data_IF_951903237689
#
_entry.id   IF_951903237689
#
_cell.length_a   1.000
_cell.length_b   1.000
_cell.length_c   1.000
_cell.angle_alpha   90.00
_cell.angle_beta   90.00
_cell.angle_gamma   90.00
#
_symmetry.space_group_name_H-M   'P 1'
#
loop_
_entity.id
_entity.type
_entity.pdbx_description
1 polymer ?
#
# COMPACT_ATOMS: atom_id res chain seq x y z
N UNK A 1 -0.91 -19.38 -24.86
CA UNK A 1 0.09 -18.73 -24.88
C UNK A 1 -0.42 -17.33 -25.33
N UNK A 2 -1.36 -16.93 -26.50
CA UNK A 2 -2.04 -15.87 -26.58
C UNK A 2 -2.70 -15.16 -24.94
N UNK A 3 -3.66 -16.03 -24.93
CA UNK A 3 -4.37 -15.74 -23.82
C UNK A 3 -3.87 -15.12 -22.23
N UNK A 4 -2.55 -15.14 -21.93
CA UNK A 4 -1.68 -15.28 -20.62
C UNK A 4 -1.11 -14.25 -21.12
N UNK A 5 -0.53 -13.36 -21.43
CA UNK A 5 0.05 -11.95 -22.43
C UNK A 5 -0.99 -11.37 -21.97
N UNK A 6 -2.30 -11.72 -23.03
CA UNK A 6 -3.32 -10.08 -23.05
C UNK A 6 -3.71 -10.37 -21.43
N UNK A 7 -4.04 -11.08 -20.38
CA UNK A 7 -4.66 -11.20 -19.08
C UNK A 7 -3.69 -10.64 -18.43
N UNK A 8 -2.02 -10.56 -18.68
CA UNK A 8 -1.08 -9.32 -17.26
C UNK A 8 -0.68 -8.28 -18.02
N UNK A 9 -1.09 -7.92 -19.41
CA UNK A 9 -1.19 -6.61 -19.72
C UNK A 9 -2.21 -5.92 -19.35
N UNK A 10 -3.26 -6.48 -19.42
CA UNK A 10 -4.76 -5.93 -18.90
C UNK A 10 -4.34 -5.66 -16.83
N UNK A 11 -4.00 -6.40 -16.43
CA UNK A 11 -3.91 -6.14 -15.07
C UNK A 11 -2.53 -4.83 -15.06
N UNK A 12 -1.47 -5.07 -15.83
CA UNK A 12 -0.48 -3.55 -15.79
C UNK A 12 -1.56 -2.36 -15.70
N UNK A 13 -2.48 -2.44 -17.18
CA UNK A 13 -3.13 -1.00 -17.63
C UNK A 13 -3.60 -0.55 -16.21
N UNK A 14 -4.51 -1.82 -15.27
CA UNK A 14 -5.43 -1.27 -14.41
C UNK A 14 -4.80 -0.95 -13.33
N UNK A 15 -3.78 -1.64 -12.65
CA UNK A 15 -3.05 -0.89 -11.87
C UNK A 15 -2.25 0.87 -12.20
N UNK A 16 -1.75 0.88 -13.31
CA UNK A 16 -0.87 2.31 -13.84
C UNK A 16 -2.28 2.94 -13.94
N UNK A 17 -3.63 2.86 -14.07
CA UNK A 17 -4.54 4.06 -14.13
C UNK A 17 -4.87 4.14 -12.42
N UNK A 18 -5.05 3.03 -11.71
CA UNK A 18 -5.64 3.33 -10.20
C UNK A 18 -4.32 3.94 -9.76
N UNK A 19 -3.14 3.80 -9.63
CA UNK A 19 -1.74 4.29 -9.68
C UNK A 19 -2.06 5.79 -9.47
N UNK A 20 -1.95 6.18 -10.72
CA UNK A 20 -2.31 7.48 -11.27
C UNK A 20 -3.29 8.43 -10.76
N UNK A 21 -4.66 8.07 -10.61
CA UNK A 21 -5.63 8.18 -10.11
C UNK A 21 -5.67 8.29 -8.38
N UNK A 22 -4.51 7.48 -7.62
CA UNK A 22 -4.13 7.60 -6.62
C UNK A 22 -3.36 8.81 -6.36
N UNK A 23 -2.42 8.82 -7.21
CA UNK A 23 -1.26 10.05 -7.09
C UNK A 23 -1.83 11.73 -7.61
N UNK A 24 -2.94 11.59 -7.91
CA UNK A 24 -3.79 12.60 -8.19
C UNK A 24 -4.42 13.03 -6.98
N UNK A 25 -5.08 11.76 -6.39
CA UNK A 25 -5.32 12.18 -5.00
C UNK A 25 -4.94 12.81 -3.95
N UNK A 26 -3.57 12.15 -3.49
CA UNK A 26 -3.04 12.04 -2.23
C UNK A 26 -2.65 13.34 -2.20
N UNK A 27 -2.10 14.79 -2.55
CA UNK A 27 -1.92 15.72 -2.38
C UNK A 27 -3.35 16.24 -2.11
N UNK A 28 -4.43 16.20 -2.81
CA UNK A 28 -5.99 16.64 -2.43
C UNK A 28 -6.52 16.57 -1.03
N UNK A 29 -6.31 15.10 -0.96
CA UNK A 29 -7.11 14.48 0.48
C UNK A 29 -6.04 15.05 1.69
N UNK A 30 -4.65 15.30 1.12
CA UNK A 30 -3.60 15.39 2.07
C UNK A 30 -3.92 16.87 3.04
N UNK A 31 -3.66 17.84 1.93
CA UNK A 31 -4.39 18.76 2.35
C UNK A 31 -6.15 19.17 3.05
N UNK A 32 -7.11 18.34 2.96
CA UNK A 32 -8.19 17.95 3.85
C UNK A 32 -7.64 17.82 4.61
N UNK A 33 -6.74 16.88 4.84
CA UNK A 33 -6.87 16.25 6.27
C UNK A 33 -6.10 17.26 7.06
N UNK A 34 -5.19 17.83 6.76
CA UNK A 34 -4.98 19.10 7.59
C UNK A 34 -5.64 20.09 7.89
N UNK A 35 -6.79 19.76 7.56
CA UNK A 35 -8.26 20.89 7.77
C UNK A 35 -8.36 20.50 9.08
N UNK A 36 -8.97 21.99 10.32
CA UNK A 36 -9.39 21.22 11.13
C UNK A 36 -10.87 20.38 11.11
N UNK A 37 -10.81 19.56 12.06
CA UNK A 37 -12.22 18.84 12.28
C UNK A 37 -12.35 17.78 11.19
N UNK A 38 -11.82 17.94 9.74
CA UNK A 38 -12.16 17.45 8.78
C UNK A 38 -11.40 15.46 8.56
N UNK A 39 -10.31 15.45 9.05
CA UNK A 39 -9.21 14.72 9.22
C UNK A 39 -10.21 13.26 9.54
N UNK A 40 -10.73 13.01 10.57
CA UNK A 40 -11.75 11.77 11.27
C UNK A 40 -12.59 11.61 10.33
N UNK A 41 -13.87 12.68 9.84
CA UNK A 41 -14.89 12.26 9.10
C UNK A 41 -14.77 12.04 7.36
N UNK A 42 -13.58 12.43 6.91
CA UNK A 42 -13.28 12.22 6.00
C UNK A 42 -12.35 10.64 5.58
N UNK A 43 -11.94 10.42 6.57
CA UNK A 43 -11.12 9.24 6.74
C UNK A 43 -11.97 8.54 6.94
N UNK A 44 -13.32 8.48 7.44
CA UNK A 44 -14.65 7.47 7.97
C UNK A 44 -15.16 7.75 6.68
N UNK A 45 -15.44 8.47 5.68
CA UNK A 45 -16.12 8.16 4.44
C UNK A 45 -15.23 7.59 3.83
N UNK A 46 -14.04 7.90 3.33
CA UNK A 46 -13.64 7.49 2.28
C UNK A 46 -12.83 5.63 2.38
N UNK A 47 -12.64 5.37 4.08
CA UNK A 47 -12.92 4.29 4.42
C UNK A 47 -14.10 3.31 4.12
N UNK A 48 -15.26 4.12 4.27
CA UNK A 48 -16.82 3.38 3.82
C UNK A 48 -16.84 3.14 2.44
N UNK A 49 -16.66 4.27 1.76
CA UNK A 49 -16.55 4.01 0.14
C UNK A 49 -15.56 3.12 -0.42
N UNK A 50 -14.15 2.85 0.27
CA UNK A 50 -13.03 1.93 -0.24
C UNK A 50 -13.64 0.03 -0.03
N UNK A 51 -14.61 0.10 1.53
CA UNK A 51 -14.90 -0.89 2.15
C UNK A 51 -16.65 -1.46 1.11
N UNK A 52 -16.94 -0.52 0.62
CA UNK A 52 -18.23 -0.88 -0.31
C UNK A 52 -17.74 -1.69 -1.15
N UNK A 53 -16.89 -0.65 -1.93
CA UNK A 53 -16.12 -0.92 -3.57
C UNK A 53 -15.07 -2.39 -3.19
N UNK A 54 -14.52 -2.94 -2.38
CA UNK A 54 -13.76 -4.07 -1.94
C UNK A 54 -14.67 -5.01 -2.09
N UNK A 55 -15.94 -5.47 -1.10
CA UNK A 55 -17.15 -5.78 -1.39
C UNK A 55 -17.58 -6.01 -2.52
N UNK A 56 -18.05 -5.25 -3.52
CA UNK A 56 -18.65 -5.07 -4.91
C UNK A 56 -17.65 -5.57 -5.25
N UNK A 57 -16.17 -6.00 -5.57
CA UNK A 57 -15.86 -6.61 -6.46
C UNK A 57 -16.10 -8.19 -6.79
N UNK A 58 -16.90 -8.41 -5.63
CA UNK A 58 -16.76 -10.15 -5.57
C UNK A 58 -18.17 -10.43 -6.26
N UNK A 59 -18.78 -9.35 -6.75
CA UNK A 59 -20.01 -8.90 -7.52
C UNK A 59 -19.82 -8.71 -9.25
N UNK A 60 -18.85 -8.45 -9.55
CA UNK A 60 -18.70 -7.55 -10.59
C UNK A 60 -18.33 -8.89 -11.70
N UNK A 61 -19.21 -9.13 -12.63
CA UNK A 61 -19.44 -9.98 -13.16
C UNK A 61 -18.52 -9.71 -14.63
N UNK A 62 -18.30 -8.31 -14.95
CA UNK A 62 -17.85 -7.72 -16.65
C UNK A 62 -16.40 -7.27 -15.85
N UNK A 63 -15.79 -7.66 -17.19
CA UNK A 63 -14.44 -6.74 -16.55
C UNK A 63 -14.21 -5.70 -16.32
N UNK A 64 -15.08 -4.49 -16.97
CA UNK A 64 -15.08 -3.45 -17.09
C UNK A 64 -15.52 -2.70 -15.31
N UNK A 65 -16.60 -3.31 -15.36
CA UNK A 65 -17.02 -2.94 -14.21
C UNK A 65 -16.52 -3.25 -12.59
N UNK A 66 -15.30 -5.12 -12.75
CA UNK A 66 -14.56 -5.06 -12.07
C UNK A 66 -13.49 -3.89 -12.32
N UNK A 67 -13.14 -3.49 -13.00
CA UNK A 67 -11.79 -2.33 -13.54
C UNK A 67 -12.03 -1.22 -12.26
N UNK A 68 -13.86 -0.67 -13.08
CA UNK A 68 -14.10 0.38 -12.19
C UNK A 68 -14.07 0.35 -10.94
N UNK A 69 -14.46 -0.80 -10.61
CA UNK A 69 -14.76 -1.44 -8.58
C UNK A 69 -13.42 -1.48 -8.10
N UNK A 70 -12.37 -2.10 -8.99
CA UNK A 70 -11.38 -2.08 -8.33
C UNK A 70 -10.42 -0.72 -8.13
N UNK A 71 -10.59 0.26 -9.39
CA UNK A 71 -10.15 1.55 -9.11
C UNK A 71 -10.53 2.23 -8.23
N UNK A 72 -11.70 2.20 -7.54
CA UNK A 72 -12.01 2.86 -6.38
C UNK A 72 -11.85 2.28 -5.21
N UNK A 73 -12.12 1.16 -4.88
CA UNK A 73 -11.24 0.16 -3.79
C UNK A 73 -10.07 0.45 -3.75
N UNK A 74 -9.21 0.77 -4.57
CA UNK A 74 -7.63 0.83 -4.64
C UNK A 74 -7.55 2.55 -4.24
N UNK A 75 -7.72 3.14 -4.76
CA UNK A 75 -8.14 5.20 -4.41
C UNK A 75 -8.25 4.93 -3.01
N UNK A 76 -9.84 4.77 -2.78
CA UNK A 76 -9.86 4.67 -1.33
C UNK A 76 -8.89 4.33 -0.29
N UNK A 77 -8.52 2.86 -0.32
CA UNK A 77 -7.53 2.33 0.16
C UNK A 77 -6.01 3.23 0.05
N UNK A 78 -5.68 3.88 -0.78
CA UNK A 78 -4.50 4.92 -0.81
C UNK A 78 -5.02 6.06 0.10
N UNK A 79 -5.73 6.64 -0.37
CA UNK A 79 -6.56 7.58 0.59
C UNK A 79 -6.56 7.43 1.66
N UNK A 80 -6.84 6.45 2.24
CA UNK A 80 -7.25 6.23 4.03
C UNK A 80 -5.48 5.70 4.65
N UNK A 81 -4.57 5.32 3.20
CA UNK A 81 -3.28 5.11 4.14
C UNK A 81 -2.60 6.84 4.17
N UNK A 82 -2.69 7.44 3.86
CA UNK A 82 -2.62 8.70 3.07
C UNK A 82 -3.18 9.65 4.73
N UNK A 83 -4.23 9.48 5.12
CA UNK A 83 -4.90 9.93 6.11
C UNK A 83 -3.82 9.39 7.91
N UNK A 84 -4.14 7.91 7.05
CA UNK A 84 -3.36 7.01 8.59
C UNK A 84 -2.25 7.59 8.75
N UNK A 85 -1.30 8.08 7.87
CA UNK A 85 0.48 8.54 7.97
C UNK A 85 0.42 9.99 8.46
N UNK A 86 -0.71 10.96 8.29
CA UNK A 86 -0.88 11.91 8.38
C UNK A 86 -1.18 11.80 10.33
N UNK A 87 -2.07 11.00 10.24
CA UNK A 87 -1.88 10.69 12.09
C UNK A 87 -0.86 11.04 13.03
N UNK A 88 -0.24 10.19 12.68
CA UNK A 88 0.95 9.73 12.99
C UNK A 88 1.45 11.30 14.12
N UNK A 89 1.48 12.59 13.45
CA UNK A 89 2.00 13.79 14.15
C UNK A 89 0.97 13.97 15.16
N UNK A 90 -0.14 13.44 15.40
CA UNK A 90 -1.66 13.69 16.25
C UNK A 90 -1.45 12.73 17.66
N UNK A 91 -0.55 11.54 17.60
CA UNK A 91 -0.58 10.51 18.48
C UNK A 91 0.52 10.35 19.31
N UNK A 92 1.93 10.64 18.55
CA UNK A 92 2.80 10.67 18.95
C UNK A 92 4.15 12.39 19.24
N UNK A 93 4.89 11.91 20.26
CA UNK A 93 5.60 13.39 20.34
C UNK A 93 6.94 12.94 18.97
N UNK A 94 7.41 14.05 18.86
CA UNK A 94 8.50 14.07 17.46
C UNK A 94 9.55 12.88 17.45
N UNK A 95 10.37 13.10 19.20
CA UNK A 95 11.12 12.32 19.68
C UNK A 95 11.20 10.76 19.51
N UNK A 96 9.82 10.13 19.70
CA UNK A 96 9.20 8.86 19.31
C UNK A 96 8.54 8.34 18.09
N UNK A 97 8.37 9.40 17.03
CA UNK A 97 7.78 9.28 15.97
C UNK A 97 8.25 8.08 14.70
N UNK A 98 9.52 7.81 14.86
CA UNK A 98 10.48 6.57 13.75
C UNK A 98 10.13 5.37 15.17
N UNK A 99 9.84 5.80 16.25
CA UNK A 99 9.81 4.23 17.08
C UNK A 99 8.44 3.79 16.75
N UNK A 100 7.28 4.56 17.26
CA UNK A 100 5.59 4.33 16.70
C UNK A 100 5.65 4.17 15.24
N UNK A 101 6.10 4.84 14.24
CA UNK A 101 5.86 4.45 13.22
C UNK A 101 6.38 2.90 12.56
N UNK A 102 7.34 2.35 13.28
CA UNK A 102 7.71 1.10 13.36
C UNK A 102 7.27 0.08 13.58
N UNK A 103 6.94 0.57 14.70
CA UNK A 103 5.63 -0.66 15.57
C UNK A 103 4.28 -0.57 14.36
N UNK A 104 4.04 0.44 14.28
CA UNK A 104 2.84 0.56 13.49
C UNK A 104 2.91 -0.45 12.13
N UNK A 105 4.00 -0.03 11.47
CA UNK A 105 4.30 -0.87 10.19
C UNK A 105 4.26 -2.55 11.14
N UNK A 106 5.36 -2.60 11.90
CA UNK A 106 5.36 -4.18 12.26
C UNK A 106 4.10 -4.83 12.55
N UNK A 107 3.09 -4.27 13.05
CA UNK A 107 1.75 -4.75 13.47
C UNK A 107 0.80 -5.17 12.18
N UNK A 108 1.39 -4.43 11.31
CA UNK A 108 0.08 -4.41 9.92
C UNK A 108 0.92 -5.60 9.39
N UNK A 109 2.59 -5.69 9.34
CA UNK A 109 2.68 -6.59 8.20
C UNK A 109 2.04 -8.06 8.86
N UNK A 110 2.36 -8.51 10.27
CA UNK A 110 2.15 -9.69 10.78
C UNK A 110 0.30 -9.36 11.26
N UNK A 111 0.00 -8.97 10.93
CA UNK A 111 -1.94 -8.29 11.42
C UNK A 111 -2.54 -9.22 9.74
N UNK A 112 -1.89 -8.71 8.73
CA UNK A 112 -2.11 -8.38 7.28
C UNK A 112 -1.95 -10.08 6.90
N UNK A 113 -0.97 -10.95 7.70
CA UNK A 113 -1.00 -12.09 7.67
C UNK A 113 -2.17 -13.19 8.08
N UNK A 114 -3.33 -12.59 9.02
CA UNK A 114 -4.44 -13.32 9.67
C UNK A 114 -5.50 -13.55 7.99
N UNK A 115 -6.21 -12.30 7.41
CA UNK A 115 -7.10 -12.19 7.21
C UNK A 115 -6.47 -13.05 5.62
N UNK A 116 -4.52 -12.84 5.37
CA UNK A 116 -4.18 -14.14 3.87
C UNK A 116 -4.37 -15.32 4.31
N UNK A 117 -3.79 -15.66 5.43
CA UNK A 117 -4.03 -17.23 5.61
C UNK A 117 -5.37 -17.74 5.14
N UNK A 118 -6.69 -17.21 6.21
CA UNK A 118 -7.64 -17.71 6.15
C UNK A 118 -8.34 -17.24 4.12
N UNK A 119 -8.18 -16.77 3.74
CA UNK A 119 -8.23 -16.37 2.38
C UNK A 119 -7.81 -17.51 1.73
N UNK A 120 -6.40 -18.02 1.84
CA UNK A 120 -5.65 -18.76 0.99
C UNK A 120 -6.09 -20.12 1.04
N UNK A 121 -6.89 -20.76 2.33
CA UNK A 121 -7.19 -21.27 3.11
C UNK A 121 -8.45 -21.95 2.44
N UNK A 122 -9.52 -20.68 2.33
CA UNK A 122 -10.67 -20.58 1.59
C UNK A 122 -10.64 -21.11 -0.31
N UNK A 123 -9.43 -20.42 -0.31
CA UNK A 123 -9.34 -20.27 -2.20
C UNK A 123 -8.43 -21.95 -2.78
N UNK A 124 -8.34 -22.48 -2.04
CA UNK A 124 -7.00 -23.75 -2.33
C UNK A 124 -7.91 -24.82 -1.85
N UNK A 125 -8.61 -24.65 -0.93
CA UNK A 125 -9.53 -26.04 -0.53
C UNK A 125 -11.27 -25.50 -1.36
N UNK A 126 -11.19 -24.63 -1.82
CA UNK A 126 -12.69 -23.94 -2.74
C UNK A 126 -13.64 -25.36 -3.25
N UNK A 127 -12.66 -26.36 -4.04
CA UNK A 127 -13.22 -27.20 -4.88
C UNK A 127 -13.31 -29.05 -3.41
N UNK A 128 -12.92 -28.83 -2.29
CA UNK A 128 -13.32 -29.85 -1.13
C UNK A 128 -14.12 -29.14 -0.35
N UNK A 129 -14.52 -28.21 -0.51
CA UNK A 129 -15.23 -27.66 0.48
C UNK A 129 -17.35 -27.41 -0.38
N UNK A 130 -16.73 -27.69 -1.71
CA UNK A 130 -17.82 -27.88 -2.90
C UNK A 130 -18.40 -26.06 -3.33
N UNK A 131 -17.52 -25.15 -3.16
CA UNK A 131 -17.56 -24.24 -3.58
C UNK A 131 -16.77 -23.63 -4.77
N UNK A 132 -17.64 -22.81 -5.69
CA UNK A 132 -16.82 -22.22 -6.53
C UNK A 132 -16.09 -21.48 -6.40
N UNK A 133 -15.02 -21.51 -7.59
CA UNK A 133 -13.98 -20.18 -7.32
C UNK A 133 -13.91 -18.56 -7.42
N UNK A 134 -15.33 -18.68 -8.07
CA UNK A 134 -16.08 -17.07 -7.71
C UNK A 134 -16.58 -16.99 -6.25
N UNK A 135 -17.32 -17.92 -5.43
CA UNK A 135 -17.48 -17.67 -4.09
C UNK A 135 -16.57 -17.61 -3.48
N UNK A 136 -15.42 -18.47 -3.69
CA UNK A 136 -13.71 -18.20 -3.00
C UNK A 136 -13.55 -16.90 -2.81
N UNK A 137 -13.01 -16.47 -3.83
CA UNK A 137 -12.78 -15.04 -4.16
C UNK A 137 -14.12 -14.09 -3.70
N UNK A 138 -15.19 -14.36 -3.55
CA UNK A 138 -16.21 -13.71 -3.11
C UNK A 138 -15.86 -13.01 -1.72
N UNK A 139 -15.82 -14.66 -0.98
CA UNK A 139 -15.68 -14.38 0.33
C UNK A 139 -14.05 -13.82 1.24
N UNK A 140 -13.54 -14.13 -0.21
CA UNK A 140 -11.79 -13.32 0.67
C UNK A 140 -12.17 -11.82 0.57
N UNK A 141 -12.77 -11.32 -0.72
CA UNK A 141 -13.03 -9.96 -0.40
C UNK A 141 -13.68 -9.36 0.73
N UNK A 142 -14.71 -10.66 1.24
CA UNK A 142 -15.48 -9.92 1.94
C UNK A 142 -14.64 -9.98 3.68
N UNK A 143 -14.12 -10.95 3.45
CA UNK A 143 -12.86 -11.46 5.07
C UNK A 143 -11.99 -10.30 5.07
N UNK A 144 -11.56 -10.06 3.73
CA UNK A 144 -10.66 -8.85 4.24
C UNK A 144 -10.81 -7.67 4.05
N UNK A 145 -12.22 -6.62 3.72
CA UNK A 145 -13.06 -6.02 4.08
C UNK A 145 -13.51 -5.93 5.29
N UNK A 146 -14.10 -7.19 5.94
CA UNK A 146 -14.57 -6.79 7.49
C UNK A 146 -13.09 -6.85 8.10
N UNK A 147 -12.16 -7.68 8.10
CA UNK A 147 -10.75 -7.20 8.86
C UNK A 147 -9.95 -5.53 8.51
N UNK A 148 -10.04 -5.29 8.04
CA UNK A 148 -10.00 -4.09 7.27
C UNK A 148 -11.03 -3.03 8.34
N UNK A 149 -11.78 -2.91 8.28
CA UNK A 149 -12.76 -1.72 8.88
C UNK A 149 -12.57 -2.18 10.34
N UNK A 150 -12.85 -3.96 10.79
CA UNK A 150 -12.94 -3.70 12.77
C UNK A 150 -11.32 -3.47 12.94
N UNK A 151 -10.41 -3.73 12.51
CA UNK A 151 -9.06 -3.21 12.82
C UNK A 151 -8.80 -1.02 12.82
N UNK A 152 -10.08 -0.93 11.68
CA UNK A 152 -10.16 0.69 11.56
C UNK A 152 -10.65 1.15 13.06
N UNK A 153 -11.62 0.31 13.47
CA UNK A 153 -11.95 0.78 14.63
C UNK A 153 -11.49 1.53 16.53
N UNK A 154 -10.83 0.63 16.73
CA UNK A 154 -9.82 1.40 17.86
C UNK A 154 -9.05 2.70 17.05
N UNK A 155 -9.12 2.83 15.93
CA UNK A 155 -8.40 4.33 15.67
C UNK A 155 -9.42 5.37 15.49
N UNK A 156 -10.55 4.69 14.78
CA UNK A 156 -11.72 5.56 14.93
C UNK A 156 -12.04 6.18 16.36
N UNK A 157 -12.03 5.75 17.12
CA UNK A 157 -12.98 6.25 19.05
C UNK A 157 -11.77 6.11 19.74
N UNK A 158 -10.54 6.04 19.69
CA UNK A 158 -9.58 6.79 20.43
C UNK A 158 -8.54 7.80 19.58
N UNK A 159 -8.74 8.07 18.25
CA UNK A 159 -7.93 9.15 17.28
C UNK A 159 -8.86 10.67 17.91
N UNK A 160 -8.05 11.88 18.32
CA UNK A 160 -8.52 13.25 18.11
C UNK A 160 -6.99 13.89 17.85
N UNK A 161 -7.81 14.53 16.60
CA UNK A 161 -6.55 15.89 15.96
C UNK A 161 -6.26 16.95 16.67
N UNK A 162 -5.07 17.14 16.82
CA UNK A 162 -4.40 17.89 17.41
C UNK A 162 -3.21 19.45 16.59
N UNK A 163 -2.98 18.46 15.22
CA UNK A 163 -2.35 19.83 14.61
C UNK A 163 -3.15 20.10 13.37
N UNK A 164 -3.88 21.37 13.35
CA UNK A 164 -4.40 21.25 12.00
C UNK A 164 -4.36 22.85 11.74
N UNK A 165 -4.84 23.23 10.65
CA UNK A 165 -4.90 24.50 10.32
C UNK A 165 -6.51 24.57 10.21
N UNK A 166 -6.67 26.61 10.52
CA UNK A 166 -7.72 26.70 10.58
C UNK A 166 -8.84 27.10 9.20
N UNK A 167 -9.77 26.44 9.64
CA UNK A 167 -10.78 26.66 8.38
C UNK A 167 -11.18 28.07 7.66
N UNK A 168 -10.79 27.87 6.51
CA UNK A 168 -11.30 28.90 5.46
C UNK A 168 -12.60 28.36 4.61
N UNK A 169 -13.03 30.00 3.96
CA UNK A 169 -14.15 29.75 3.40
C UNK A 169 -14.47 28.95 2.05
N UNK A 170 -12.98 29.00 1.80
CA UNK A 170 -13.11 27.82 -0.08
C UNK A 170 -11.77 26.94 0.61
N UNK A 171 -11.59 26.15 1.41
CA UNK A 171 -10.82 24.95 1.61
C UNK A 171 -10.17 23.93 0.46
N UNK A 172 -10.94 23.93 -0.64
CA UNK A 172 -10.72 22.93 -1.49
C UNK A 172 -10.14 23.97 -2.77
N UNK A 173 -10.39 24.97 -2.99
CA UNK A 173 -9.55 25.68 -3.66
C UNK A 173 -8.64 26.34 -3.46
N UNK A 174 -8.32 26.73 -1.71
CA UNK A 174 -7.09 27.32 -1.45
C UNK A 174 -6.28 25.85 -1.27
N UNK A 175 -6.86 24.40 -1.37
CA UNK A 175 -5.85 23.39 -1.08
C UNK A 175 -5.05 23.34 -2.32
N UNK A 176 -5.53 23.59 -3.31
CA UNK A 176 -4.76 23.60 -4.86
C UNK A 176 -3.71 24.48 -5.12
N UNK A 177 -4.65 25.56 -4.75
CA UNK A 177 -3.20 26.75 -4.52
C UNK A 177 -2.22 26.94 -3.71
N UNK A 178 -2.49 26.26 -2.17
CA UNK A 178 -1.41 25.47 -1.38
C UNK A 178 -0.89 25.06 -2.29
N UNK A 179 -0.62 24.12 -2.80
CA UNK A 179 0.00 23.17 -3.78
C UNK A 179 0.80 23.40 -4.21
N UNK A 180 0.59 24.28 -5.47
CA UNK A 180 0.87 25.29 -5.83
C UNK A 180 2.01 25.68 -5.94
N UNK A 181 1.83 26.67 -4.66
CA UNK A 181 2.60 27.42 -3.61
C UNK A 181 3.73 26.74 -3.15
N UNK A 182 3.60 25.92 -2.34
CA UNK A 182 4.37 24.02 -1.98
C UNK A 182 5.29 24.04 -3.15
N UNK A 183 4.79 23.59 -4.45
CA UNK A 183 5.59 23.37 -5.14
C UNK A 183 6.17 24.21 -6.12
N UNK A 184 5.93 25.34 -6.09
CA UNK A 184 7.11 26.65 -6.45
C UNK A 184 8.07 26.95 -5.04
N UNK A 185 7.52 26.68 -4.08
CA UNK A 185 9.05 26.60 -2.99
C UNK A 185 9.94 25.87 -2.97
N UNK A 186 9.12 24.81 -3.20
CA UNK A 186 10.19 23.37 -3.18
C UNK A 186 11.33 23.87 -4.34
N UNK A 187 10.89 24.41 -5.33
CA UNK A 187 12.02 24.54 -6.84
C UNK A 187 12.60 25.51 -6.23
N UNK A 188 12.47 26.43 -5.06
CA UNK A 188 13.42 27.26 -4.51
C UNK A 188 14.64 26.56 -3.89
N UNK A 189 14.12 25.14 -2.98
CA UNK A 189 15.06 25.04 -2.07
C UNK A 189 15.99 23.88 -2.99
N UNK A 190 16.92 24.27 -3.58
CA UNK A 190 17.79 23.23 -4.19
C UNK A 190 17.54 22.13 -3.52
N UNK A 191 18.04 21.54 -2.25
CA UNK A 191 18.27 20.31 -1.11
C UNK A 191 16.78 19.63 -1.24
N UNK A 192 15.76 20.53 -0.94
CA UNK A 192 14.44 19.91 -0.92
C UNK A 192 14.29 19.29 -2.19
N UNK A 193 14.29 19.83 -2.84
CA UNK A 193 13.65 19.73 -4.45
C UNK A 193 14.90 18.20 -4.86
N UNK A 194 15.76 18.33 -4.90
CA UNK A 194 16.90 16.70 -5.06
C UNK A 194 16.44 15.67 -4.23
N UNK A 195 16.14 16.02 -2.79
CA UNK A 195 15.91 14.81 -1.62
C UNK A 195 14.65 14.21 -2.52
N UNK A 196 13.41 15.00 -2.86
CA UNK A 196 11.86 14.88 -3.52
C UNK A 196 12.17 14.21 -4.47
N UNK A 197 13.41 14.54 -5.55
CA UNK A 197 13.43 13.61 -6.85
C UNK A 197 13.79 12.35 -6.76
N UNK A 198 14.48 12.66 -5.64
CA UNK A 198 15.55 10.98 -5.47
C UNK A 198 15.31 10.25 -4.93
N UNK A 199 13.93 10.81 -3.55
CA UNK A 199 12.75 10.01 -3.05
C UNK A 199 11.79 9.61 -4.09
N UNK A 200 11.52 10.14 -5.04
CA UNK A 200 10.53 9.59 -6.22
C UNK A 200 11.25 8.66 -7.06
N UNK A 201 11.96 8.63 -7.68
CA UNK A 201 12.78 7.41 -8.25
C UNK A 201 12.84 6.18 -7.39
N UNK A 202 13.49 6.33 -6.40
CA UNK A 202 13.59 5.42 -5.00
C UNK A 202 12.07 4.37 -4.90
N UNK A 203 11.14 5.46 -4.47
CA UNK A 203 9.59 4.86 -3.94
C UNK A 203 9.39 4.08 -5.29
N UNK A 204 9.12 4.96 -6.52
CA UNK A 204 8.64 4.39 -7.68
C UNK A 204 9.83 2.90 -7.96
N UNK A 205 10.61 2.63 -8.06
CA UNK A 205 11.38 1.49 -8.42
C UNK A 205 11.05 0.01 -7.11
N UNK A 206 10.86 0.70 -5.66
CA UNK A 206 10.27 -0.13 -4.68
C UNK A 206 9.01 -0.72 -5.04
N UNK A 207 7.89 0.21 -5.38
CA UNK A 207 6.77 -0.29 -5.55
C UNK A 207 6.32 -0.88 -7.17
N UNK A 208 7.46 -0.67 -7.49
CA UNK A 208 7.66 -1.64 -9.21
C UNK A 208 7.38 -2.86 -9.10
N UNK A 209 8.58 -2.98 -7.85
CA UNK A 209 8.76 -4.51 -7.53
C UNK A 209 8.10 -4.87 -6.58
N UNK A 210 7.38 -4.60 -5.90
CA UNK A 210 5.93 -5.36 -4.73
C UNK A 210 4.86 -5.32 -5.57
N UNK A 211 4.38 -3.86 -6.92
CA UNK A 211 3.20 -4.42 -7.02
C UNK A 211 3.33 -5.34 -8.35
N UNK A 212 4.36 -5.27 -8.74
CA UNK A 212 4.92 -6.35 -9.85
C UNK A 212 5.53 -7.81 -10.44
N UNK A 213 5.86 -8.26 -9.14
CA UNK A 213 6.42 -9.40 -8.66
C UNK A 213 5.91 -10.51 -8.80
N UNK A 214 4.34 -10.46 -8.82
CA UNK A 214 3.46 -11.87 -9.17
C UNK A 214 3.47 -11.77 -10.55
N UNK A 215 3.08 -10.49 -10.96
CA UNK A 215 2.81 -10.76 -12.92
C UNK A 215 3.56 -11.43 -13.33
N UNK A 216 5.28 -10.91 -12.93
CA UNK A 216 6.48 -11.09 -13.32
C UNK A 216 6.30 -12.42 -13.05
N UNK A 217 6.28 -13.16 -12.03
CA UNK A 217 6.35 -14.57 -11.46
C UNK A 217 4.93 -15.48 -12.73
N UNK A 218 4.08 -14.64 -12.96
CA UNK A 218 3.55 -15.72 -13.95
C UNK A 218 3.83 -15.38 -15.37
N UNK A 219 3.97 -14.42 -15.71
CA UNK A 219 5.18 -14.00 -16.90
C UNK A 219 6.06 -15.64 -17.02
N UNK A 220 6.65 -15.71 -16.21
CA UNK A 220 8.10 -17.12 -16.01
C UNK A 220 6.89 -18.37 -16.18
N UNK A 221 5.82 -18.43 -16.05
CA UNK A 221 5.26 -19.42 -15.29
C UNK A 221 5.48 -20.09 -14.30
N UNK A 222 5.84 -19.40 -13.46
CA UNK A 222 5.55 -20.43 -11.86
C UNK A 222 4.22 -20.80 -11.02
N UNK A 223 4.62 -21.70 -10.42
CA UNK A 223 3.04 -22.11 -10.10
C UNK A 223 2.09 -20.94 -9.07
N UNK A 224 0.97 -20.53 -9.48
CA UNK A 224 0.33 -19.58 -8.23
C UNK A 224 -0.13 -19.50 -7.14
N UNK A 225 0.16 -20.84 -6.36
CA UNK A 225 0.21 -21.09 -5.06
C UNK A 225 1.42 -20.76 -4.14
N UNK A 226 2.62 -21.22 -5.65
CA UNK A 226 4.15 -21.03 -4.54
C UNK A 226 4.02 -19.80 -5.04
N UNK A 227 3.53 -18.41 -5.47
CA UNK A 227 3.84 -17.19 -5.62
C UNK A 227 3.16 -16.46 -4.79
N UNK A 228 1.64 -17.36 -3.99
CA UNK A 228 1.22 -16.90 -3.11
C UNK A 228 1.87 -16.56 -1.92
N UNK A 229 2.06 -18.06 -1.74
CA UNK A 229 2.99 -18.81 -0.68
C UNK A 229 4.19 -17.65 -0.36
N UNK A 230 4.85 -17.48 -1.26
CA UNK A 230 5.76 -16.38 -1.78
C UNK A 230 5.56 -14.95 -0.68
N UNK A 231 4.47 -14.34 -1.17
CA UNK A 231 3.76 -13.23 -0.78
C UNK A 231 3.59 -13.12 1.17
N UNK A 232 3.49 -14.55 1.43
CA UNK A 232 2.90 -14.25 2.99
C UNK A 232 4.49 -14.87 3.83
N UNK A 233 5.62 -15.26 3.03
CA UNK A 233 6.88 -15.28 3.52
C UNK A 233 7.40 -13.77 3.66
N UNK A 234 6.89 -12.88 2.52
CA UNK A 234 7.66 -11.44 2.31
C UNK A 234 6.82 -10.77 3.63
N UNK A 235 5.46 -11.33 3.92
CA UNK A 235 5.13 -10.37 4.72
C UNK A 235 5.68 -10.88 6.49
N UNK A 236 6.05 -12.68 6.80
CA UNK A 236 6.78 -12.79 7.93
C UNK A 236 7.81 -12.02 8.09
N UNK A 237 8.56 -12.41 7.24
CA UNK A 237 10.03 -11.98 7.05
C UNK A 237 10.33 -10.21 7.51
N UNK A 238 9.28 -9.63 6.93
CA UNK A 238 9.08 -7.88 7.23
C UNK A 238 9.09 -7.36 8.29
N UNK A 239 8.34 -8.23 9.33
CA UNK A 239 8.20 -8.35 10.77
C UNK A 239 9.20 -7.76 11.47
N UNK A 240 9.97 -9.03 11.63
CA UNK A 240 11.27 -8.45 12.78
C UNK A 240 12.40 -8.29 12.32
N UNK A 241 12.35 -7.75 10.62
CA UNK A 241 13.05 -6.60 9.85
C UNK A 241 12.71 -5.54 10.25
N UNK A 242 11.40 -4.75 10.16
CA UNK A 242 11.18 -3.52 10.54
C UNK A 242 11.30 -2.88 12.26
N UNK A 243 11.17 -3.93 13.00
CA UNK A 243 11.68 -3.86 14.89
C UNK A 243 12.89 -3.62 14.71
N UNK A 244 13.96 -4.62 14.07
CA UNK A 244 15.60 -4.29 14.23
C UNK A 244 15.78 -3.32 13.72
N UNK A 245 15.27 -2.17 12.05
CA UNK A 245 15.39 -1.07 11.49
C UNK A 245 15.19 0.00 12.22
N UNK A 246 14.23 -0.26 13.21
CA UNK A 246 13.12 0.90 14.14
C UNK A 246 14.38 0.79 15.56
N UNK A 247 15.17 -0.14 16.09
CA UNK A 247 16.07 -0.01 17.06
C UNK A 247 17.56 0.74 16.11
N UNK A 248 17.89 0.14 14.53
CA UNK A 248 19.13 1.02 13.63
C UNK A 248 18.84 2.75 13.64
N UNK A 249 17.87 2.72 13.21
CA UNK A 249 17.96 4.59 12.86
C UNK A 249 18.20 4.90 14.08
N UNK A 250 18.17 4.69 15.21
CA UNK A 250 18.37 5.44 17.09
C UNK A 250 20.05 5.57 16.52
N UNK A 251 20.70 4.65 15.80
CA UNK A 251 21.81 4.71 16.14
C UNK A 251 22.87 5.36 14.70
N UNK A 252 22.28 5.35 13.41
CA UNK A 252 23.25 5.29 12.35
C UNK A 252 21.76 6.38 11.50
N UNK A 253 22.73 7.42 11.43
CA UNK A 253 21.96 8.76 10.18
C UNK A 253 21.17 7.97 9.53
N UNK A 254 19.98 8.40 9.33
CA UNK A 254 18.64 8.04 8.01
C UNK A 254 19.47 7.95 6.42
N UNK A 255 20.53 8.84 6.27
CA UNK A 255 21.13 9.10 4.95
C UNK A 255 21.88 7.61 4.56
N UNK A 256 22.36 7.48 5.44
CA UNK A 256 23.24 5.64 5.23
C UNK A 256 22.23 4.54 5.21
N UNK A 257 20.75 4.58 6.01
CA UNK A 257 20.16 3.44 6.03
C UNK A 257 19.50 3.80 4.10
N UNK A 258 18.80 4.46 4.34
CA UNK A 258 18.69 4.50 2.48
C UNK A 258 19.45 4.30 1.76
N UNK A 259 20.47 4.38 1.73
CA UNK A 259 21.57 4.27 1.04
C UNK A 259 22.09 2.83 1.07
N UNK A 260 22.44 2.35 1.97
CA UNK A 260 21.89 0.76 1.89
C UNK A 260 21.09 0.27 1.21
N UNK A 261 19.55 0.60 1.75
CA UNK A 261 18.68 0.31 1.26
C UNK A 261 18.23 0.28 -0.37
N UNK A 262 18.84 1.28 -0.93
CA UNK A 262 18.98 1.68 -2.31
C UNK A 262 20.03 0.42 -2.89
N UNK A 263 21.17 0.12 -2.54
CA UNK A 263 21.97 -0.44 -3.09
C UNK A 263 21.58 -2.22 -2.86
N UNK A 264 20.73 -2.35 -1.81
CA UNK A 264 20.02 -3.81 -1.76
C UNK A 264 19.00 -3.98 -2.63
N UNK A 265 18.56 -2.58 -2.67
CA UNK A 265 17.18 -3.13 -4.05
C UNK A 265 17.72 -3.15 -5.77
N UNK A 266 18.65 -2.18 -6.00
CA UNK A 266 19.61 -2.52 -6.57
C UNK A 266 20.10 -4.19 -6.85
N UNK A 267 20.60 -4.15 -5.47
CA UNK A 267 20.92 -6.06 -5.76
C UNK A 267 19.68 -6.66 -5.65
N UNK A 268 18.93 -6.39 -5.78
CA UNK A 268 17.37 -7.24 -6.12
C UNK A 268 16.98 -7.30 -7.55
N UNK A 269 17.52 -6.28 -7.94
CA UNK A 269 16.55 -5.89 -9.21
C UNK A 269 17.58 -6.65 -10.55
N UNK A 270 18.57 -6.57 -10.11
CA UNK A 270 19.79 -7.28 -10.74
C UNK A 270 19.73 -8.70 -10.58
N UNK A 271 19.21 -9.51 -9.42
CA UNK A 271 18.65 -10.48 -9.11
C UNK A 271 17.44 -11.11 -9.61
N UNK A 272 16.76 -10.38 -9.82
CA UNK A 272 15.48 -10.64 -10.46
C UNK A 272 15.04 -10.89 -11.91
N UNK A 273 16.98 -10.42 -12.71
CA UNK A 273 17.03 -10.51 -14.25
C UNK A 273 16.96 -12.11 -14.29
N UNK A 274 18.12 -13.06 -13.41
CA UNK A 274 18.24 -13.89 -13.47
C UNK A 274 17.08 -15.37 -12.91
N UNK A 275 16.19 -14.48 -12.54
CA UNK A 275 14.70 -15.38 -11.66
C UNK A 275 14.28 -16.41 -12.96
N UNK A 276 14.17 -17.41 -12.43
CA UNK A 276 14.10 -18.91 -13.70
C UNK A 276 13.53 -19.41 -12.71
N UNK A 277 13.34 -19.95 -11.30
CA UNK A 277 12.92 -20.84 -10.71
C UNK A 277 11.98 -20.74 -9.05
N UNK A 278 10.60 -21.18 -9.15
CA UNK A 278 10.14 -21.01 -7.99
C UNK A 278 10.82 -20.66 -6.35
N UNK A 279 12.15 -21.54 -6.55
CA UNK A 279 12.62 -21.09 -5.65
C UNK A 279 13.62 -19.73 -5.56
N UNK A 280 13.77 -19.67 -6.68
CA UNK A 280 14.99 -18.12 -6.89
C UNK A 280 13.98 -17.25 -6.58
N UNK A 281 12.66 -17.28 -6.83
CA UNK A 281 11.33 -16.31 -6.01
C UNK A 281 10.99 -15.98 -5.12
N UNK A 282 11.37 -17.01 -3.95
CA UNK A 282 11.24 -17.46 -2.84
C UNK A 282 12.49 -16.64 -1.91
N UNK A 283 13.64 -16.94 -2.61
CA UNK A 283 14.73 -15.99 -2.22
C UNK A 283 14.34 -14.83 -2.59
N UNK A 284 13.82 -14.15 -3.33
CA UNK A 284 13.70 -12.77 -3.97
C UNK A 284 12.57 -12.00 -2.51
N UNK A 285 11.50 -13.29 -2.33
CA UNK A 285 10.46 -12.64 -1.53
C UNK A 285 11.15 -12.21 -0.39
N UNK A 286 11.73 -13.04 0.49
CA UNK A 286 12.83 -12.83 1.56
C UNK A 286 14.09 -12.18 1.45
N UNK A 287 14.60 -11.81 0.05
CA UNK A 287 15.01 -10.48 -0.19
C UNK A 287 14.65 -8.71 -0.16
N UNK A 288 13.24 -9.44 -0.39
CA UNK A 288 12.39 -7.67 -0.29
C UNK A 288 11.66 -7.43 0.80
N UNK A 289 11.49 -8.48 1.60
CA UNK A 289 10.48 -8.72 2.80
C UNK A 289 11.68 -7.86 3.89
#
# INVERSE_FOLDING_TARGET
IGSGLVGSEMCIRDRSIATLLTALAGPVFGTVADTKGYKKPVFTIVLGIGAIASVALGFAKYWLAFLVVFVIAKVGYSVTLVFYDSMLVDVTLEDRMDEVSSQGYAWGYIGSCVPFVICLLVVLNAGKIGITMEIAMMVSFVIITVWWVIMTLPLLKTYHQKYYVEKKQHAFSESFKRIGITLKNVKKEKKVFLFLLAFFFYIDGVYTVIDMATAYGQALGLDSTGLLLALLVTQIVAFPSVLIFGRIVKKVSPEKIITVCIMAYFGIAVYAYWLDTQFDFWMLAVLVG
#
